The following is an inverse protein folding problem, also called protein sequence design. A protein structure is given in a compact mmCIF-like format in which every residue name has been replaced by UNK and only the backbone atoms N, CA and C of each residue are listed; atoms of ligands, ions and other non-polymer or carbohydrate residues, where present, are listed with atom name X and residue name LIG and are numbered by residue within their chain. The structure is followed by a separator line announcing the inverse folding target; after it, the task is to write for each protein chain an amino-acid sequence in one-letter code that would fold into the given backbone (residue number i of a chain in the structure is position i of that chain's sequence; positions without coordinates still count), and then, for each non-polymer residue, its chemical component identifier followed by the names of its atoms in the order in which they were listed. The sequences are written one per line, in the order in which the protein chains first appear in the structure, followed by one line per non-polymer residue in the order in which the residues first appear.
data_IF_196598235700
#
_entry.id   IF_196598235700
#
_cell.length_a   1.000
_cell.length_b   1.000
_cell.length_c   1.000
_cell.angle_alpha   90.00
_cell.angle_beta   90.00
_cell.angle_gamma   90.00
#
_symmetry.space_group_name_H-M   'P 1'
#
loop_
_entity.id
_entity.type
_entity.pdbx_description
1 polymer ?
#
# COMPACT_ATOMS: atom_id res chain seq x y z
N UNK A 1 -26.48 13.18 23.33
CA UNK A 1 -25.10 13.80 22.76
C UNK A 1 -24.33 12.89 21.88
N UNK A 2 -24.95 13.35 20.47
CA UNK A 2 -23.74 12.65 19.81
C UNK A 2 -22.31 12.83 19.55
N UNK A 3 -21.80 11.34 20.21
CA UNK A 3 -19.93 11.79 20.14
C UNK A 3 -19.71 12.00 18.65
N UNK A 4 -19.01 13.24 18.03
CA UNK A 4 -18.56 12.88 17.01
C UNK A 4 -16.98 11.83 16.91
N UNK A 5 -17.10 11.34 16.31
CA UNK A 5 -15.68 10.19 16.72
C UNK A 5 -14.44 11.42 15.95
N UNK A 6 -13.46 11.30 16.18
CA UNK A 6 -12.12 12.09 15.61
C UNK A 6 -12.26 11.44 14.52
N UNK A 7 -12.07 13.02 13.19
CA UNK A 7 -12.32 12.00 11.76
C UNK A 7 -10.18 12.02 12.10
N UNK A 8 -9.83 10.65 11.67
CA UNK A 8 -8.50 10.76 11.34
C UNK A 8 -8.02 11.46 10.41
N UNK A 9 -6.96 12.30 10.71
CA UNK A 9 -5.92 13.35 9.61
C UNK A 9 -5.37 12.18 8.86
N UNK A 10 -6.41 12.18 7.78
CA UNK A 10 -5.63 11.50 6.61
C UNK A 10 -4.35 12.07 6.07
N UNK A 11 -3.06 12.10 6.85
CA UNK A 11 -2.18 12.59 6.43
C UNK A 11 -1.88 11.91 5.23
N UNK A 12 -1.65 12.44 4.68
CA UNK A 12 -1.24 12.32 2.86
C UNK A 12 0.41 11.74 3.39
N UNK A 13 0.16 10.49 3.23
CA UNK A 13 1.44 9.43 3.28
C UNK A 13 2.69 9.72 2.31
N UNK A 14 3.49 10.01 2.55
CA UNK A 14 4.56 10.61 1.18
C UNK A 14 4.91 9.49 0.99
N UNK A 15 4.71 9.23 -0.30
CA UNK A 15 5.26 7.79 -1.35
C UNK A 15 6.93 7.97 -1.91
N UNK A 16 7.47 7.04 -1.90
CA UNK A 16 8.75 7.09 -2.70
C UNK A 16 8.48 7.76 -4.32
N UNK A 17 9.36 7.80 -4.67
CA UNK A 17 8.90 8.56 -5.89
C UNK A 17 9.17 7.23 -6.77
N UNK A 18 9.42 5.90 -6.36
CA UNK A 18 9.71 4.60 -7.05
C UNK A 18 8.58 3.88 -6.98
N UNK A 19 7.54 4.14 -6.20
CA UNK A 19 6.00 3.87 -6.15
C UNK A 19 5.35 3.09 -7.23
N UNK A 20 4.67 1.89 -7.44
CA UNK A 20 3.82 2.13 -8.61
C UNK A 20 2.54 1.72 -7.70
N UNK A 21 1.52 2.09 -8.50
CA UNK A 21 0.12 1.77 -8.42
C UNK A 21 -0.35 0.63 -9.17
N UNK A 22 -1.04 -0.20 -8.39
CA UNK A 22 -1.69 -1.25 -8.92
C UNK A 22 -3.04 -1.95 -7.74
N UNK A 23 -3.72 -2.90 -8.24
CA UNK A 23 -4.72 -3.40 -7.27
C UNK A 23 -4.23 -4.98 -6.87
N UNK A 24 -3.95 -5.11 -5.70
CA UNK A 24 -2.83 -6.12 -4.97
C UNK A 24 -4.41 -7.26 -4.05
N UNK A 25 -4.60 -8.43 -4.27
CA UNK A 25 -5.15 -9.27 -3.27
C UNK A 25 -3.56 -10.26 -2.61
N UNK A 26 -4.08 -10.96 -1.26
CA UNK A 26 -3.24 -12.05 -1.24
C UNK A 26 -3.35 -13.04 -1.76
N UNK A 27 -2.64 -13.58 -2.15
CA UNK A 27 -2.00 -15.18 -2.06
C UNK A 27 -1.30 -15.82 -1.40
N UNK A 28 -0.54 -17.02 -1.52
CA UNK A 28 -0.09 -18.18 -0.62
C UNK A 28 0.94 -17.34 -0.68
N UNK A 29 1.55 -16.83 0.77
CA UNK A 29 2.69 -15.89 1.42
C UNK A 29 4.30 -16.83 0.98
N UNK A 30 5.38 -16.19 0.26
CA UNK A 30 4.93 -14.85 0.20
C UNK A 30 4.59 -14.45 -1.05
N UNK A 31 3.93 -14.81 -1.46
CA UNK A 31 3.31 -14.65 -3.07
C UNK A 31 2.17 -13.51 -3.47
N UNK A 32 1.70 -12.54 -3.70
CA UNK A 32 0.65 -11.92 -4.51
C UNK A 32 0.48 -11.89 -5.27
N UNK A 33 -1.00 -11.17 -5.96
CA UNK A 33 -1.07 -10.67 -7.00
C UNK A 33 -1.56 -9.20 -6.87
N UNK A 34 -1.03 -8.62 -7.85
CA UNK A 34 -1.19 -7.20 -8.70
C UNK A 34 -1.43 -7.44 -9.79
N UNK A 35 -2.60 -6.65 -10.34
CA UNK A 35 -2.93 -6.59 -11.93
C UNK A 35 -3.00 -7.69 -12.23
N UNK A 36 -3.78 -8.80 -11.12
CA UNK A 36 -3.95 -10.12 -12.19
C UNK A 36 -2.37 -10.89 -12.20
N UNK A 37 -1.79 -10.37 -12.23
CA UNK A 37 0.11 -11.26 -12.36
C UNK A 37 0.72 -11.49 -10.84
N UNK A 38 0.94 -12.50 -10.57
CA UNK A 38 1.54 -13.31 -9.55
C UNK A 38 2.99 -12.68 -9.71
N UNK A 39 3.49 -12.26 -8.07
CA UNK A 39 4.32 -11.74 -7.53
C UNK A 39 5.10 -12.29 -6.57
N UNK A 40 6.37 -12.01 -5.98
CA UNK A 40 6.76 -12.18 -4.73
C UNK A 40 6.99 -11.39 -4.08
N UNK A 41 7.07 -11.16 -2.96
CA UNK A 41 7.79 -10.68 -2.04
C UNK A 41 8.91 -11.09 -1.12
N UNK A 42 9.53 -9.99 -0.58
CA UNK A 42 10.99 -9.76 -0.78
C UNK A 42 11.06 -10.77 1.31
N UNK A 43 11.80 -11.66 1.52
CA UNK A 43 11.53 -11.92 2.98
C UNK A 43 11.86 -10.34 3.99
N UNK A 44 12.03 -9.52 3.52
CA UNK A 44 12.37 -8.07 4.39
C UNK A 44 10.79 -7.66 4.45
N UNK A 45 9.85 -7.76 3.05
CA UNK A 45 8.85 -7.07 2.76
C UNK A 45 8.00 -6.77 4.08
N UNK A 46 7.43 -5.29 3.68
CA UNK A 46 6.38 -4.80 4.69
C UNK A 46 5.24 -4.37 3.91
N UNK A 47 3.91 -4.84 4.70
CA UNK A 47 2.58 -4.22 4.04
C UNK A 47 2.01 -3.12 5.20
N UNK A 48 1.78 -1.95 4.77
CA UNK A 48 1.23 -1.12 5.96
C UNK A 48 -0.27 -0.64 5.76
N UNK A 49 -1.13 -0.86 6.33
CA UNK A 49 -2.48 -0.60 6.35
C UNK A 49 -2.78 1.17 6.18
N UNK A 50 -4.13 1.46 5.65
CA UNK A 50 -4.32 2.97 5.83
C UNK A 50 -4.28 3.65 6.35
N UNK A 51 -3.88 2.97 8.40
CA UNK A 51 -3.76 3.31 9.30
C UNK A 51 -2.25 3.90 9.45
N UNK A 52 -1.28 3.86 7.98
CA UNK A 52 0.11 3.26 7.85
C UNK A 52 0.61 2.16 9.15
N UNK A 53 0.06 1.29 10.01
CA UNK A 53 0.39 0.26 10.64
C UNK A 53 1.20 -0.86 10.04
N UNK A 54 1.97 -1.35 10.26
CA UNK A 54 2.37 -2.93 9.94
C UNK A 54 1.15 -4.06 10.20
N UNK A 55 0.66 -4.44 9.04
CA UNK A 55 -0.30 -5.50 8.77
C UNK A 55 0.14 -6.70 8.27
N UNK A 56 -0.05 -7.74 8.75
CA UNK A 56 0.33 -9.39 8.46
C UNK A 56 -0.18 -9.86 7.62
N UNK A 57 0.65 -10.20 6.87
CA UNK A 57 -0.32 -10.63 5.43
C UNK A 57 -1.27 -11.51 5.56
N UNK A 58 -1.14 -13.02 6.86
CA UNK A 58 -2.60 -13.26 7.42
C UNK A 58 -3.78 -12.60 7.37
N UNK A 59 -3.86 -11.12 7.83
CA UNK A 59 -4.85 -10.42 8.20
C UNK A 59 -5.29 -9.53 6.90
N UNK A 60 -4.37 -9.97 6.16
CA UNK A 60 -4.81 -8.99 4.88
C UNK A 60 -6.48 -9.42 4.53
N UNK A 61 -7.46 -8.09 4.00
CA UNK A 61 -8.70 -8.66 3.47
C UNK A 61 -8.43 -9.76 2.51
N UNK A 62 -9.34 -10.55 2.11
CA UNK A 62 -9.93 -11.36 1.01
C UNK A 62 -10.58 -10.60 -0.04
N UNK A 63 -10.01 -9.93 -0.63
CA UNK A 63 -10.67 -8.78 -1.92
C UNK A 63 -9.36 -8.36 -2.18
N UNK A 64 -9.67 -7.61 -3.43
CA UNK A 64 -8.91 -6.55 -4.14
C UNK A 64 -8.76 -5.36 -3.29
N UNK A 65 -7.96 -4.67 -3.21
CA UNK A 65 -7.38 -3.56 -2.71
C UNK A 65 -6.48 -2.46 -3.49
N UNK A 66 -6.84 -1.66 -3.70
CA UNK A 66 -5.96 -0.65 -4.09
C UNK A 66 -4.39 -0.29 -3.76
N UNK A 67 -3.22 -0.23 -4.20
CA UNK A 67 -1.89 -0.30 -3.13
C UNK A 67 -1.14 0.73 -3.83
N UNK A 68 -0.40 1.37 -3.29
CA UNK A 68 0.99 1.63 -3.86
C UNK A 68 2.16 0.48 -3.09
N UNK A 69 3.14 0.13 -4.28
CA UNK A 69 4.28 -0.38 -4.01
C UNK A 69 5.88 -0.57 -4.29
N UNK A 70 6.71 -0.40 -3.47
CA UNK A 70 7.82 -0.80 -4.47
C UNK A 70 8.30 -2.11 -4.38
N UNK A 71 9.24 -1.91 -5.54
CA UNK A 71 10.06 -3.43 -6.03
C UNK A 71 11.52 -3.28 -6.14
N UNK A 72 12.48 -4.22 -5.67
CA UNK A 72 13.64 -4.04 -6.04
C UNK A 72 14.74 -4.25 -7.12
N UNK A 73 15.42 -4.50 -7.69
CA UNK A 73 16.37 -5.04 -8.60
C UNK A 73 15.86 -6.02 -9.17
N UNK A 74 15.45 -7.50 -8.61
CA UNK A 74 14.90 -8.33 -8.59
C UNK A 74 13.72 -8.56 -9.03
N UNK A 75 12.73 -7.68 -9.52
CA UNK A 75 11.12 -7.31 -9.59
C UNK A 75 10.80 -7.74 -8.35
N UNK A 76 11.03 -7.98 -7.27
CA UNK A 76 10.26 -8.66 -6.34
C UNK A 76 9.59 -7.28 -5.08
N UNK A 77 8.73 -7.56 -4.58
CA UNK A 77 7.92 -6.33 -4.01
C UNK A 77 8.79 -6.43 -2.90
N UNK A 78 9.04 -5.34 -2.41
CA UNK A 78 10.22 -4.99 -0.99
C UNK A 78 8.56 -4.05 -0.12
N UNK A 79 8.16 -3.06 -0.79
CA UNK A 79 7.33 -2.25 0.28
C UNK A 79 5.60 -2.42 -0.41
N UNK A 80 4.58 -2.36 0.41
CA UNK A 80 3.59 -2.32 -0.07
C UNK A 80 2.68 -1.43 0.90
N UNK A 81 2.07 -0.40 0.43
CA UNK A 81 1.07 0.60 1.25
C UNK A 81 -0.33 0.59 0.75
N UNK A 82 -1.23 0.01 1.44
CA UNK A 82 -2.96 -0.06 1.19
C UNK A 82 -3.44 0.99 1.36
N UNK A 83 -4.22 1.73 0.40
CA UNK A 83 -4.47 2.78 0.24
C UNK A 83 -6.08 3.05 0.57
N UNK A 84 -6.03 4.35 1.34
CA UNK A 84 -7.73 4.34 1.63
C UNK A 84 -8.53 4.95 0.12
N UNK A 85 -9.23 5.01 0.32
CA UNK A 85 -10.20 5.55 -0.68
C UNK A 85 -9.76 6.98 -1.66
N UNK A 86 -9.36 7.75 -0.69
CA UNK A 86 -9.02 9.40 -0.90
C UNK A 86 -7.63 9.02 -1.45
N UNK A 87 -6.98 8.25 -0.97
CA UNK A 87 -5.07 8.25 -1.26
C UNK A 87 -5.84 7.70 -3.08
N UNK A 88 -6.68 6.35 -2.82
CA UNK A 88 -6.94 6.04 -4.79
C UNK A 88 -7.29 6.70 -5.32
N UNK A 89 -7.68 7.97 -5.39
CA UNK A 89 -8.55 8.68 -5.97
C UNK A 89 -6.87 9.58 -6.44
N UNK A 90 -5.80 10.20 -5.99
CA UNK A 90 -4.60 10.76 -6.09
C UNK A 90 -3.78 9.33 -7.20
N UNK A 91 -2.88 10.11 -7.88
CA UNK A 91 -2.07 9.70 -8.63
C UNK A 91 -0.71 9.27 -7.60
N UNK A 92 0.21 8.62 -7.79
CA UNK A 92 1.32 8.22 -6.88
C UNK A 92 2.27 9.76 -7.25
N UNK A 93 2.32 10.11 -8.67
CA UNK A 93 3.13 11.73 -8.59
C UNK A 93 2.51 12.67 -7.86
N UNK A 94 1.32 12.85 -7.73
CA UNK A 94 0.42 13.59 -6.41
C UNK A 94 0.86 13.66 -5.14
N UNK A 95 0.94 12.41 -4.57
CA UNK A 95 1.54 11.69 -3.30
C UNK A 95 2.49 11.59 -3.37
N UNK A 96 3.81 12.63 -4.00
CA UNK A 96 5.20 12.58 -3.61
C UNK A 96 5.42 13.89 -3.60
N UNK A 97 4.53 14.30 -2.71
CA UNK A 97 4.85 15.85 -2.28
C UNK A 97 5.39 16.46 -0.81
N UNK A 98 6.21 15.30 -0.64
CA UNK A 98 7.07 15.51 0.85
C UNK A 98 8.17 15.43 0.17
N UNK A 99 8.97 15.23 -0.72
CA UNK A 99 10.65 14.95 -0.09
C UNK A 99 11.32 16.46 -1.53
N UNK A 100 11.57 17.45 -0.78
CA UNK A 100 12.43 18.52 -1.33
C UNK A 100 13.71 17.92 -1.96
N UNK A 101 13.98 18.05 -3.23
CA UNK A 101 15.48 17.92 -3.86
C UNK A 101 16.61 18.68 -2.72
#
# INVERSE_FOLDING_TARGET
MLAAAPAALAFERPFPPTAKRGVMRPDLYPAIIIDGRPRIMTPAARIWNTDNMIEMPASLPVKNVAVNYTENDALEIERVWILSDEEARQTPKQQNIGQPR
#
